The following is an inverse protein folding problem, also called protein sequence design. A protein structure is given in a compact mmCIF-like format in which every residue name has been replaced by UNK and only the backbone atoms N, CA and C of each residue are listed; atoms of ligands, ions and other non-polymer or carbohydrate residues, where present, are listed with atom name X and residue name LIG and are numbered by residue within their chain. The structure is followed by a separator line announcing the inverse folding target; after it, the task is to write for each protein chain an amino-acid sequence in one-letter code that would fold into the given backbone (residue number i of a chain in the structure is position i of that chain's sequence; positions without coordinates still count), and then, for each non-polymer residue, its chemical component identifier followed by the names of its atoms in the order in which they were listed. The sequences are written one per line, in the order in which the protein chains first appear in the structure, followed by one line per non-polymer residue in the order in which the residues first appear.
data_IF_323757581686
#
_entry.id   IF_323757581686
#
_cell.length_a   1.000
_cell.length_b   1.000
_cell.length_c   1.000
_cell.angle_alpha   90.00
_cell.angle_beta   90.00
_cell.angle_gamma   90.00
#
_symmetry.space_group_name_H-M   'P 1'
#
loop_
_entity.id
_entity.type
_entity.pdbx_description
1 polymer ?
#
# COMPACT_ATOMS: atom_id res chain seq x y z
N UNK A 1 -1.60 31.11 -4.09
CA UNK A 1 -1.05 29.91 -4.50
C UNK A 1 -1.11 30.29 -6.01
N UNK A 2 -0.26 30.76 -7.24
CA UNK A 2 -0.26 30.55 -8.29
C UNK A 2 0.44 29.70 -9.14
N UNK A 3 -0.47 28.80 -9.50
CA UNK A 3 -0.10 27.74 -10.15
C UNK A 3 0.35 28.17 -11.82
N UNK A 4 2.03 28.09 -12.43
CA UNK A 4 1.60 27.93 -13.39
C UNK A 4 2.11 26.38 -14.38
N UNK A 5 1.09 26.25 -15.23
CA UNK A 5 1.44 25.28 -15.83
C UNK A 5 2.33 25.35 -17.05
N UNK A 6 3.53 25.24 -17.54
CA UNK A 6 4.28 25.03 -18.87
C UNK A 6 4.06 23.80 -19.50
N UNK A 7 3.28 24.03 -20.69
CA UNK A 7 3.11 22.86 -22.05
C UNK A 7 4.74 22.44 -22.56
N UNK A 8 5.59 22.26 -22.49
CA UNK A 8 6.26 21.68 -23.41
C UNK A 8 6.09 19.80 -23.48
N UNK A 9 7.08 19.06 -24.41
CA UNK A 9 6.75 17.71 -24.28
C UNK A 9 6.81 16.76 -22.77
N UNK A 10 6.81 17.47 -21.90
CA UNK A 10 7.16 17.14 -20.54
C UNK A 10 6.63 18.37 -19.62
N UNK A 11 5.51 17.60 -18.99
CA UNK A 11 4.98 19.24 -18.20
C UNK A 11 5.78 18.90 -16.59
N UNK A 12 6.24 20.17 -16.58
CA UNK A 12 6.68 20.76 -15.50
C UNK A 12 5.85 21.61 -14.81
N UNK A 13 5.55 21.21 -13.25
CA UNK A 13 4.77 21.70 -12.36
C UNK A 13 5.80 22.36 -11.48
N UNK A 14 6.02 23.93 -11.66
CA UNK A 14 6.78 24.91 -10.63
C UNK A 14 5.49 25.30 -9.36
N UNK A 15 5.47 25.21 -8.45
CA UNK A 15 4.99 25.19 -7.48
C UNK A 15 6.04 26.29 -6.73
N UNK A 16 5.28 27.54 -6.57
CA UNK A 16 5.48 28.68 -5.79
C UNK A 16 4.85 28.72 -4.37
N UNK A 17 4.99 28.25 -3.27
CA UNK A 17 4.74 29.04 -1.89
C UNK A 17 5.49 30.74 -1.54
N UNK A 18 3.99 31.28 -1.40
CA UNK A 18 4.51 32.44 -1.22
C UNK A 18 4.37 32.93 0.33
N UNK A 19 4.18 31.87 1.24
CA UNK A 19 4.36 31.88 2.36
C UNK A 19 5.76 31.03 3.30
N UNK A 20 6.71 31.60 3.41
CA UNK A 20 8.31 31.22 4.20
C UNK A 20 7.98 31.09 5.90
N UNK A 21 6.44 30.90 6.50
CA UNK A 21 6.42 30.66 7.74
C UNK A 21 5.73 28.90 7.40
N UNK A 22 5.07 29.02 6.49
CA UNK A 22 4.55 27.53 5.71
C UNK A 22 5.89 26.56 5.95
N UNK A 23 6.65 27.26 5.54
CA UNK A 23 7.82 25.89 5.22
C UNK A 23 8.59 25.97 6.26
N UNK A 24 8.46 26.55 7.57
CA UNK A 24 9.42 26.53 8.80
C UNK A 24 8.53 25.59 10.34
N UNK A 25 6.78 25.35 9.79
CA UNK A 25 6.24 24.82 11.21
C UNK A 25 5.71 23.08 10.86
N UNK A 26 5.99 22.85 9.79
CA UNK A 26 4.88 21.82 9.39
C UNK A 26 5.71 20.48 9.25
N UNK A 27 5.29 19.58 10.35
CA UNK A 27 5.32 18.20 10.35
C UNK A 27 5.35 17.62 8.92
N UNK A 28 6.50 16.60 8.57
CA UNK A 28 7.00 16.35 6.87
C UNK A 28 5.65 15.83 6.61
N UNK A 29 4.66 15.38 7.25
CA UNK A 29 3.77 14.70 6.34
C UNK A 29 2.56 15.63 6.22
N UNK A 30 2.60 16.69 6.76
CA UNK A 30 1.59 17.96 6.34
C UNK A 30 2.01 18.26 5.13
N UNK A 31 3.62 18.32 5.07
CA UNK A 31 4.09 19.14 3.98
C UNK A 31 3.52 18.05 2.37
N UNK A 32 3.85 16.82 2.72
CA UNK A 32 3.54 15.83 1.67
C UNK A 32 2.16 15.91 1.47
N UNK A 33 1.36 15.39 2.31
CA UNK A 33 -0.14 16.06 1.97
C UNK A 33 -0.57 17.48 1.04
N UNK A 34 0.00 17.78 1.43
CA UNK A 34 -0.56 19.51 0.69
C UNK A 34 -0.08 19.39 -0.39
N UNK A 35 1.18 18.66 -1.09
CA UNK A 35 1.49 18.71 -2.02
C UNK A 35 1.00 17.62 -2.88
N UNK A 36 0.21 16.51 -2.34
CA UNK A 36 -0.42 15.85 -3.07
C UNK A 36 -1.93 16.01 -3.30
N UNK A 37 -2.16 17.49 -2.50
CA UNK A 37 -3.70 18.04 -2.59
C UNK A 37 -3.19 18.67 -3.72
N UNK A 38 -2.45 19.17 -4.01
CA UNK A 38 -1.84 20.65 -5.08
C UNK A 38 -1.47 19.41 -6.89
N UNK A 39 -1.51 18.30 -6.37
CA UNK A 39 -0.80 17.41 -7.56
C UNK A 39 -2.00 16.66 -7.75
N UNK A 40 -3.00 16.54 -7.24
CA UNK A 40 -4.23 16.29 -6.84
C UNK A 40 -5.47 17.15 -7.99
N UNK A 41 -5.25 18.28 -7.63
CA UNK A 41 -5.74 19.41 -7.94
C UNK A 41 -5.43 19.57 -9.62
N UNK A 42 -4.01 19.48 -9.37
CA UNK A 42 -3.20 19.98 -10.91
C UNK A 42 -3.81 18.88 -11.85
N UNK A 43 -3.75 17.34 -11.37
CA UNK A 43 -3.84 16.30 -12.42
C UNK A 43 -5.61 16.81 -12.53
N UNK A 44 -7.08 17.01 -11.91
CA UNK A 44 -7.61 17.41 -12.06
C UNK A 44 -8.07 18.34 -12.98
N UNK A 45 -7.75 19.36 -13.08
CA UNK A 45 -7.59 20.15 -13.88
C UNK A 45 -6.94 20.47 -14.83
N UNK A 46 -6.28 19.48 -15.33
CA UNK A 46 -5.58 18.90 -16.21
C UNK A 46 -6.27 17.53 -17.17
N UNK A 47 -7.21 17.59 -16.89
CA UNK A 47 -8.63 16.52 -17.42
C UNK A 47 -8.15 16.17 -18.48
N UNK A 48 -7.77 14.85 -19.34
CA UNK A 48 -7.66 14.36 -20.92
C UNK A 48 -6.37 13.90 -20.47
N UNK A 49 -5.37 14.34 -20.42
CA UNK A 49 -4.10 13.99 -20.28
C UNK A 49 -3.53 12.33 -19.61
N UNK A 50 -3.56 11.25 -20.35
CA UNK A 50 -2.70 10.04 -19.97
C UNK A 50 -1.21 10.43 -18.92
N UNK A 51 -0.76 11.54 -18.66
CA UNK A 51 0.21 11.69 -17.81
C UNK A 51 0.29 11.40 -16.47
N UNK A 52 0.90 10.77 -16.33
CA UNK A 52 1.55 10.73 -14.61
C UNK A 52 2.10 11.76 -14.25
N UNK A 53 1.72 12.35 -13.67
CA UNK A 53 2.79 13.70 -12.85
C UNK A 53 3.22 12.96 -11.87
N UNK A 54 4.27 13.14 -12.60
CA UNK A 54 5.66 12.39 -11.41
C UNK A 54 6.22 13.46 -10.66
N UNK A 55 5.85 14.20 -9.42
CA UNK A 55 6.40 15.55 -8.79
C UNK A 55 7.93 14.83 -8.82
N UNK A 56 8.82 15.59 -8.53
CA UNK A 56 10.02 15.71 -8.17
C UNK A 56 10.19 16.52 -7.10
N UNK A 57 10.04 16.91 -5.99
CA UNK A 57 10.43 18.02 -5.41
C UNK A 57 11.68 18.39 -5.20
N UNK A 58 12.36 19.09 -5.72
CA UNK A 58 13.97 19.67 -5.63
C UNK A 58 13.77 20.47 -4.04
N UNK A 59 14.60 19.48 -3.35
CA UNK A 59 15.24 19.74 -1.99
C UNK A 59 14.29 19.48 -0.83
N UNK A 60 14.65 18.39 -0.08
CA UNK A 60 14.30 17.69 0.64
C UNK A 60 13.08 16.83 0.60
N UNK A 61 13.21 15.27 -0.38
CA UNK A 61 12.58 14.18 0.15
C UNK A 61 12.14 14.09 1.59
N UNK A 62 10.66 13.80 2.28
CA UNK A 62 10.57 13.29 3.07
C UNK A 62 11.36 11.84 3.57
N UNK A 63 12.53 12.48 4.62
CA UNK A 63 13.40 11.05 5.11
C UNK A 63 12.71 10.02 5.78
N UNK A 64 12.24 9.26 5.02
CA UNK A 64 11.74 7.84 5.17
C UNK A 64 12.76 6.95 5.70
N UNK A 65 12.70 6.63 6.90
CA UNK A 65 13.55 5.68 7.44
C UNK A 65 13.43 4.62 7.32
N UNK A 66 14.36 4.27 6.19
CA UNK A 66 14.14 3.17 5.41
C UNK A 66 14.96 2.01 6.50
N UNK A 67 15.59 2.49 7.18
CA UNK A 67 16.48 1.61 8.00
C UNK A 67 16.11 1.07 8.74
N UNK A 68 14.94 1.82 9.71
CA UNK A 68 13.97 1.15 10.59
C UNK A 68 12.62 0.10 10.20
N UNK A 69 12.47 0.12 8.58
CA UNK A 69 11.56 -0.47 7.81
C UNK A 69 12.50 -1.93 7.82
N UNK A 70 13.49 -2.53 7.73
CA UNK A 70 14.60 -3.29 7.30
C UNK A 70 15.06 -4.03 8.09
N UNK A 71 15.65 -3.46 9.28
CA UNK A 71 16.34 -4.01 10.09
C UNK A 71 16.16 -3.48 11.70
N UNK A 72 15.29 -2.93 11.64
CA UNK A 72 14.97 -1.71 12.88
C UNK A 72 13.93 -2.69 14.20
N UNK A 73 13.35 -2.24 15.18
CA UNK A 73 12.35 -2.65 16.16
C UNK A 73 11.13 -1.36 15.89
N UNK A 74 11.05 -1.34 15.22
CA UNK A 74 9.67 -0.32 14.83
C UNK A 74 8.84 -0.08 15.97
N UNK A 75 8.58 1.00 16.06
CA UNK A 75 7.00 0.90 17.56
C UNK A 75 5.82 0.83 16.55
N UNK A 76 4.82 -0.22 17.31
CA UNK A 76 3.65 -0.19 17.08
C UNK A 76 2.87 0.90 15.52
N UNK A 77 3.04 2.26 16.26
CA UNK A 77 2.41 2.69 15.30
C UNK A 77 3.29 3.40 14.04
N UNK A 78 4.64 3.07 14.07
CA UNK A 78 5.27 3.18 12.94
C UNK A 78 4.73 2.06 12.04
N UNK A 79 4.58 1.16 11.92
CA UNK A 79 4.15 -0.04 11.54
C UNK A 79 2.48 0.02 10.93
N UNK A 80 1.78 0.38 11.93
CA UNK A 80 0.48 0.65 11.39
C UNK A 80 -0.38 1.30 12.80
N UNK A 81 -0.97 2.22 12.53
CA UNK A 81 -1.92 3.31 13.48
C UNK A 81 -3.16 2.14 13.16
N UNK A 82 -3.71 2.62 14.94
CA UNK A 82 -5.26 1.72 15.04
C UNK A 82 -6.36 2.04 14.10
N UNK A 83 -6.64 3.06 13.25
CA UNK A 83 -7.20 3.75 12.58
C UNK A 83 -7.39 3.04 10.87
N UNK A 84 -6.38 2.11 11.07
CA UNK A 84 -6.23 1.39 9.88
C UNK A 84 -7.39 0.03 10.05
N UNK A 85 -7.16 -0.19 11.53
CA UNK A 85 -8.00 -1.57 11.84
C UNK A 85 -8.53 -2.03 11.04
N UNK A 86 -9.88 -1.45 10.85
CA UNK A 86 -11.09 -1.52 9.78
C UNK A 86 -10.90 -2.54 8.15
N UNK A 87 -9.77 -1.45 8.19
CA UNK A 87 -9.17 -1.66 6.12
C UNK A 87 -8.38 -3.22 6.54
N UNK A 88 -7.78 -3.73 7.59
CA UNK A 88 -7.14 -5.25 7.71
C UNK A 88 -8.30 -6.21 7.48
N UNK A 89 -9.18 -5.51 8.67
CA UNK A 89 -10.44 -6.34 8.26
C UNK A 89 -11.19 -6.70 7.33
N UNK A 90 -11.35 -5.59 6.48
CA UNK A 90 -12.13 -5.59 5.12
C UNK A 90 -11.26 -6.73 3.91
N UNK A 91 -9.89 -5.94 4.02
CA UNK A 91 -9.09 -7.06 3.09
C UNK A 91 -8.92 -8.44 3.51
N UNK A 92 -8.67 -8.23 4.79
CA UNK A 92 -8.96 -10.17 5.16
C UNK A 92 -10.37 -10.87 4.55
N UNK A 93 -11.26 -10.43 5.00
CA UNK A 93 -12.75 -10.41 4.16
C UNK A 93 -12.57 -11.22 2.78
N UNK A 94 -11.95 -10.13 1.75
CA UNK A 94 -11.93 -10.24 0.76
C UNK A 94 -11.13 -11.38 0.58
N UNK A 95 -9.67 -11.42 1.08
CA UNK A 95 -9.29 -12.71 0.70
C UNK A 95 -9.76 -14.18 1.10
N UNK A 96 -10.25 -13.93 1.66
CA UNK A 96 -11.11 -15.41 2.67
C UNK A 96 -12.74 -15.99 1.93
N UNK A 97 -12.93 -15.30 0.86
CA UNK A 97 -14.13 -15.52 0.10
C UNK A 97 -14.44 -16.82 -0.33
N UNK A 98 -12.86 -17.08 -0.73
CA UNK A 98 -12.85 -18.91 -1.86
C UNK A 98 -12.59 -19.77 -0.58
N UNK A 99 -12.27 -19.61 0.54
CA UNK A 99 -11.45 -20.82 1.48
C UNK A 99 -10.38 -20.66 0.98
N UNK A 100 -9.49 -21.62 1.45
CA UNK A 100 -8.46 -22.73 1.02
C UNK A 100 -7.04 -21.37 1.56
N UNK A 101 -6.05 -21.80 0.75
CA UNK A 101 -4.78 -21.31 1.23
C UNK A 101 -4.90 -19.53 0.98
N UNK A 102 -4.23 -19.09 1.62
CA UNK A 102 -4.14 -17.37 1.74
C UNK A 102 -2.64 -17.04 1.70
N UNK A 103 -1.96 -16.39 1.33
CA UNK A 103 -0.57 -15.68 1.11
C UNK A 103 -0.96 -13.97 1.69
N UNK A 104 0.12 -13.57 3.03
CA UNK A 104 -0.21 -12.61 3.39
C UNK A 104 1.38 -11.37 3.23
N UNK A 105 1.20 -10.94 2.57
CA UNK A 105 2.54 -10.35 1.97
C UNK A 105 2.56 -8.72 2.96
N UNK A 106 2.98 -8.79 4.45
CA UNK A 106 3.60 -8.26 5.26
C UNK A 106 2.56 -8.02 6.12
N UNK A 107 3.25 -8.73 7.14
CA UNK A 107 2.64 -9.15 8.91
C UNK A 107 2.51 -8.30 9.32
N UNK A 108 3.36 -6.94 9.72
CA UNK A 108 2.96 -5.66 10.78
C UNK A 108 3.14 -5.95 12.00
N UNK A 109 1.99 -6.01 12.57
CA UNK A 109 1.23 -5.95 13.78
C UNK A 109 0.52 -7.26 14.17
N UNK A 110 -0.05 -7.85 13.22
CA UNK A 110 -0.26 -9.07 12.66
C UNK A 110 -1.63 -8.79 13.58
N UNK A 111 -2.55 -7.91 12.99
CA UNK A 111 -3.78 -7.36 12.88
C UNK A 111 -4.75 -8.37 11.60
N UNK A 112 -4.59 -8.12 10.11
CA UNK A 112 -4.46 -8.66 9.53
C UNK A 112 -4.20 -10.45 9.14
N UNK A 113 -3.46 -10.28 10.14
CA UNK A 113 -3.22 -12.39 10.24
C UNK A 113 -4.24 -12.50 10.88
N UNK A 114 -5.07 -11.74 12.44
CA UNK A 114 -5.53 -12.38 13.43
C UNK A 114 -7.07 -12.54 12.44
N UNK A 115 -7.34 -11.33 11.81
CA UNK A 115 -8.71 -11.38 10.60
C UNK A 115 -8.27 -12.70 10.17
N UNK A 116 -7.50 -13.43 8.98
CA UNK A 116 -7.47 -13.90 8.32
C UNK A 116 -7.59 -15.92 8.87
N UNK A 117 -6.94 -15.49 10.51
CA UNK A 117 -7.38 -16.80 11.26
C UNK A 117 -8.29 -17.14 11.56
N UNK A 118 -9.36 -15.61 11.91
CA UNK A 118 -10.50 -15.96 12.21
C UNK A 118 -11.22 -16.19 11.67
N UNK A 119 -11.14 -16.54 10.18
CA UNK A 119 -11.97 -17.55 9.22
C UNK A 119 -11.52 -18.85 8.41
N UNK A 120 -10.41 -19.04 9.35
CA UNK A 120 -10.06 -20.36 9.33
C UNK A 120 -9.63 -20.98 8.14
N UNK A 121 -8.42 -20.61 7.45
CA UNK A 121 -7.84 -21.17 6.38
C UNK A 121 -7.56 -22.44 6.40
N UNK A 122 -7.77 -22.97 5.11
CA UNK A 122 -6.77 -24.55 4.82
C UNK A 122 -4.85 -24.12 5.44
N UNK A 123 -4.49 -23.31 4.71
CA UNK A 123 -3.26 -22.92 4.57
C UNK A 123 -2.94 -21.37 4.88
N UNK A 124 -1.79 -20.82 5.84
CA UNK A 124 -1.58 -19.21 5.56
C UNK A 124 -0.34 -18.82 5.84
N UNK A 125 0.04 -18.63 4.52
CA UNK A 125 1.92 -18.20 4.25
C UNK A 125 2.07 -16.63 4.61
N UNK A 126 2.97 -16.24 5.22
CA UNK A 126 2.81 -14.84 5.55
C UNK A 126 4.44 -14.86 5.51
N UNK A 127 4.95 -13.60 4.53
CA UNK A 127 6.15 -12.63 4.44
C UNK A 127 5.92 -11.81 4.50
N UNK A 128 7.20 -11.76 5.34
CA UNK A 128 8.00 -10.53 6.34
C UNK A 128 9.42 -10.45 6.05
N UNK A 129 9.95 -9.08 6.00
CA UNK A 129 10.95 -8.98 5.73
C UNK A 129 12.27 -8.29 6.92
N UNK A 130 11.45 -7.73 8.05
CA UNK A 130 12.09 -7.04 9.18
C UNK A 130 12.35 -8.39 9.88
N UNK A 131 13.21 -8.51 10.67
CA UNK A 131 13.59 -9.50 11.82
C UNK A 131 12.57 -9.29 13.28
N UNK A 132 12.32 -8.00 13.62
CA UNK A 132 12.16 -8.05 14.44
C UNK A 132 10.29 -8.28 14.43
N UNK A 133 9.60 -7.47 13.77
CA UNK A 133 8.59 -8.40 13.20
C UNK A 133 8.19 -9.76 13.24
N UNK A 134 9.03 -10.40 12.00
CA UNK A 134 9.50 -11.70 12.04
C UNK A 134 9.65 -12.59 13.40
N UNK A 135 10.05 -12.40 14.37
CA UNK A 135 10.20 -12.76 15.59
C UNK A 135 8.72 -12.82 16.58
N UNK A 136 8.25 -11.64 16.43
CA UNK A 136 6.42 -11.18 16.96
C UNK A 136 5.52 -12.19 15.95
N UNK A 137 5.87 -12.42 14.81
CA UNK A 137 4.90 -13.17 13.87
C UNK A 137 5.04 -14.64 14.27
N UNK A 138 6.85 -15.12 15.00
CA UNK A 138 7.07 -16.17 15.63
C UNK A 138 6.27 -16.45 16.82
N UNK A 139 6.23 -15.67 17.48
CA UNK A 139 5.44 -15.94 19.15
C UNK A 139 3.69 -15.80 18.53
N UNK A 140 3.15 -14.96 17.62
CA UNK A 140 1.85 -15.13 17.05
C UNK A 140 2.15 -16.61 16.94
N UNK A 141 2.43 -17.21 15.60
CA UNK A 141 2.33 -18.55 15.44
C UNK A 141 2.44 -19.44 16.76
N UNK A 142 2.86 -19.45 17.53
CA UNK A 142 3.10 -20.39 18.86
C UNK A 142 1.66 -20.21 19.12
N UNK A 143 1.03 -19.52 19.00
CA UNK A 143 -0.52 -19.24 20.35
C UNK A 143 -1.51 -19.52 19.01
N UNK A 144 -1.85 -19.74 17.69
CA UNK A 144 -2.65 -20.07 16.77
C UNK A 144 -3.32 -21.58 17.08
N UNK A 145 -2.32 -22.75 17.91
CA UNK A 145 -2.92 -23.72 18.24
C UNK A 145 -2.86 -24.83 17.23
N UNK A 146 -1.92 -24.84 15.91
CA UNK A 146 -1.60 -25.62 15.02
C UNK A 146 -2.17 -25.80 13.76
N UNK A 147 -2.82 -23.93 13.57
CA UNK A 147 -3.27 -23.81 12.03
C UNK A 147 -1.97 -24.33 11.11
N UNK A 148 -2.27 -24.51 10.11
CA UNK A 148 -0.81 -24.81 9.16
C UNK A 148 -0.89 -23.17 8.70
N UNK A 149 0.05 -22.76 9.90
CA UNK A 149 0.92 -21.08 9.28
C UNK A 149 2.20 -21.30 8.60
N UNK A 150 2.89 -20.87 7.83
CA UNK A 150 3.84 -20.88 7.42
C UNK A 150 4.78 -19.65 7.21
N UNK A 151 5.40 -19.27 8.34
CA UNK A 151 6.25 -17.39 7.64
C UNK A 151 7.31 -17.78 7.07
N UNK A 152 7.85 -16.75 5.93
CA UNK A 152 8.70 -16.72 5.13
C UNK A 152 9.43 -15.43 5.94
N UNK A 153 11.10 -15.66 6.05
CA UNK A 153 11.38 -14.54 6.48
C UNK A 153 12.25 -13.68 5.37
N UNK A 154 11.73 -13.21 4.57
CA UNK A 154 12.43 -12.56 3.35
C UNK A 154 11.78 -10.83 2.51
N UNK A 155 12.59 -10.60 1.86
CA UNK A 155 11.62 -9.85 0.58
C UNK A 155 10.31 -10.81 0.10
N UNK A 156 9.82 -10.05 -0.64
CA UNK A 156 8.62 -10.83 -1.14
C UNK A 156 9.37 -11.07 -2.92
N UNK A 157 9.70 -10.06 -3.27
CA UNK A 157 10.84 -10.56 -4.20
C UNK A 157 12.01 -11.36 -4.43
N UNK A 158 11.93 -11.77 -3.37
CA UNK A 158 13.42 -12.69 -3.30
C UNK A 158 12.68 -14.14 -3.22
N UNK A 159 11.26 -14.34 -2.82
CA UNK A 159 11.07 -15.64 -2.36
C UNK A 159 10.03 -16.60 -3.59
N UNK A 160 9.25 -15.65 -4.46
CA UNK A 160 8.39 -15.85 -5.62
C UNK A 160 8.74 -17.08 -6.21
N UNK A 161 9.56 -17.23 -6.50
CA UNK A 161 10.03 -18.46 -7.55
C UNK A 161 9.77 -19.57 -6.45
N UNK A 162 9.38 -19.46 -5.16
CA UNK A 162 9.70 -21.38 -4.42
C UNK A 162 7.62 -21.21 -3.69
N UNK A 163 7.08 -20.26 -4.21
CA UNK A 163 5.77 -20.13 -3.73
C UNK A 163 4.64 -21.00 -4.49
N UNK A 164 3.62 -21.35 -3.67
CA UNK A 164 2.85 -22.02 -4.38
C UNK A 164 1.37 -21.02 -4.95
N UNK A 165 0.57 -21.82 -5.09
CA UNK A 165 -0.66 -21.09 -5.92
C UNK A 165 -1.91 -20.63 -4.39
N UNK A 166 -2.50 -19.55 -4.70
CA UNK A 166 -3.26 -19.33 -3.08
C UNK A 166 -4.37 -18.90 -4.07
N UNK A 167 -5.39 -19.48 -3.16
CA UNK A 167 -7.18 -18.86 -3.23
C UNK A 167 -7.29 -17.33 -3.04
N UNK A 168 -6.24 -16.81 -2.07
CA UNK A 168 -6.08 -15.64 -1.70
C UNK A 168 -4.85 -15.08 -1.45
N UNK A 169 -4.79 -13.83 -1.71
CA UNK A 169 -3.35 -12.77 -1.69
C UNK A 169 -3.54 -11.32 -1.00
N UNK A 170 -2.74 -11.47 0.06
CA UNK A 170 -3.00 -9.84 0.70
C UNK A 170 -2.11 -9.22 0.54
N UNK A 171 -1.86 -7.79 -0.25
CA UNK A 171 -1.15 -6.96 -0.21
C UNK A 171 -0.98 -6.11 0.58
N UNK A 172 0.09 -6.05 1.53
CA UNK A 172 0.09 -4.60 2.47
C UNK A 172 1.75 -4.50 3.28
N UNK A 173 1.93 -4.12 1.93
CA UNK A 173 3.84 -3.62 2.37
C UNK A 173 4.02 -2.58 2.23
N UNK A 174 5.41 -1.96 1.52
CA UNK A 174 5.57 -0.64 1.35
C UNK A 174 6.65 -0.55 0.90
N UNK A 175 7.69 0.28 0.28
CA UNK A 175 8.99 0.22 -0.33
C UNK A 175 10.18 -0.01 0.69
N UNK A 176 10.72 -0.61 0.87
CA UNK A 176 12.19 -1.15 1.86
C UNK A 176 13.01 0.32 1.32
N UNK A 177 13.69 0.75 0.73
CA UNK A 177 14.45 1.70 0.70
C UNK A 177 14.11 2.63 -0.78
N UNK A 178 14.97 3.70 -0.77
CA UNK A 178 14.81 5.27 -1.32
C UNK A 178 14.60 4.71 -3.10
N UNK A 179 15.87 3.41 -3.33
CA UNK A 179 15.33 3.00 -5.15
C UNK A 179 14.15 2.46 -5.32
N UNK A 180 13.53 1.82 -4.18
CA UNK A 180 12.55 1.44 -4.47
C UNK A 180 11.54 1.92 -4.16
N UNK A 181 11.29 3.18 -3.38
CA UNK A 181 10.40 4.03 -3.44
C UNK A 181 10.62 4.75 -4.87
N UNK A 182 11.41 5.56 -4.84
CA UNK A 182 11.44 6.16 -6.28
C UNK A 182 11.49 5.59 -7.42
N UNK A 183 11.68 4.60 -7.64
CA UNK A 183 11.43 3.73 -9.03
C UNK A 183 9.96 3.26 -9.14
N UNK A 184 9.08 3.30 -7.66
CA UNK A 184 7.96 2.16 -7.87
C UNK A 184 6.61 3.07 -7.43
N UNK A 185 6.86 4.18 -6.45
CA UNK A 185 6.22 5.46 -6.05
C UNK A 185 5.96 6.42 -6.62
N UNK A 186 7.21 6.83 -7.60
CA UNK A 186 7.68 7.78 -8.39
C UNK A 186 6.77 7.22 -9.96
N UNK A 187 7.19 6.23 -9.72
CA UNK A 187 6.57 5.87 -11.27
C UNK A 187 4.99 5.41 -11.68
N UNK A 188 4.41 5.01 -10.62
CA UNK A 188 2.90 4.45 -10.29
C UNK A 188 2.15 4.78 -9.53
N UNK A 189 1.11 5.20 -9.42
CA UNK A 189 0.58 6.14 -8.10
C UNK A 189 0.18 4.71 -7.17
N UNK A 190 0.57 3.34 -7.36
CA UNK A 190 0.43 2.36 -5.99
C UNK A 190 1.16 1.38 -6.38
N UNK A 191 2.48 1.29 -5.09
CA UNK A 191 3.14 0.47 -5.00
C UNK A 191 2.96 -1.30 -5.87
N UNK A 192 1.58 -1.56 -4.86
CA UNK A 192 0.62 -2.84 -5.15
C UNK A 192 1.36 -3.22 -6.93
N UNK A 193 1.21 -2.10 -7.79
CA UNK A 193 1.04 -1.97 -9.35
C UNK A 193 2.56 -2.90 -9.86
N UNK A 194 3.31 -2.97 -8.61
CA UNK A 194 4.63 -4.16 -8.98
C UNK A 194 4.26 -5.49 -9.16
N UNK A 195 3.83 -5.87 -7.93
CA UNK A 195 3.23 -6.89 -7.47
C UNK A 195 2.23 -7.36 -8.25
N UNK A 196 1.60 -6.75 -9.02
CA UNK A 196 0.35 -7.52 -10.18
C UNK A 196 0.71 -8.72 -11.33
N UNK A 197 1.94 -8.60 -11.57
CA UNK A 197 2.47 -9.90 -12.52
C UNK A 197 2.50 -10.95 -11.72
N UNK A 198 3.33 -10.93 -10.53
CA UNK A 198 3.63 -11.85 -9.04
C UNK A 198 2.31 -12.20 -9.55
N UNK A 199 1.14 -11.53 -8.63
CA UNK A 199 -0.36 -11.81 -7.55
C UNK A 199 -0.85 -12.44 -8.83
N UNK A 200 -0.82 -12.10 -10.32
CA UNK A 200 -1.67 -13.14 -11.08
C UNK A 200 -1.08 -14.42 -11.21
N UNK A 201 0.08 -14.69 -11.38
CA UNK A 201 1.15 -15.88 -11.38
C UNK A 201 0.66 -16.93 -10.04
N UNK A 202 0.77 -15.96 -9.08
CA UNK A 202 0.35 -16.62 -7.59
C UNK A 202 -1.31 -16.99 -7.42
N UNK A 203 -2.13 -16.34 -8.11
CA UNK A 203 -3.46 -16.83 -7.63
C UNK A 203 -4.03 -18.01 -8.20
N UNK A 204 -4.90 -18.85 -7.47
CA UNK A 204 -5.71 -19.77 -8.02
C UNK A 204 -6.59 -19.18 -9.23
N UNK A 205 -7.66 -19.90 -10.34
CA UNK A 205 -8.24 -19.65 -10.62
C UNK A 205 -9.28 -19.72 -9.96
N UNK A 206 -10.36 -18.06 -9.84
CA UNK A 206 -11.38 -17.03 -9.36
C UNK A 206 -10.65 -16.53 -7.67
N UNK A 207 -9.23 -17.16 -7.74
CA UNK A 207 -8.68 -16.47 -6.04
C UNK A 207 -9.18 -14.53 -6.38
N UNK A 208 -8.73 -13.84 -5.05
CA UNK A 208 -8.26 -12.86 -4.70
C UNK A 208 -7.44 -12.18 -4.41
N UNK A 209 -6.97 -11.27 -5.10
CA UNK A 209 -5.80 -10.29 -4.69
C UNK A 209 -7.01 -9.24 -3.42
N UNK A 210 -6.73 -8.75 -2.76
CA UNK A 210 -6.88 -7.36 -1.90
C UNK A 210 -5.64 -6.48 -1.72
N UNK A 211 -5.73 -5.32 -1.95
CA UNK A 211 -4.95 -4.38 -1.69
C UNK A 211 -5.82 -2.97 -1.00
N UNK A 212 -5.25 -2.12 -0.40
CA UNK A 212 -5.24 -0.60 -0.37
C UNK A 212 -4.77 0.08 -1.31
N UNK A 213 -5.58 1.11 -1.95
CA UNK A 213 -5.12 2.39 -2.90
C UNK A 213 -5.36 3.59 -1.70
N UNK A 214 -4.17 4.78 -2.24
CA UNK A 214 -4.59 5.97 -2.05
C UNK A 214 -5.16 6.78 -2.73
N UNK A 215 -5.99 6.24 -3.74
CA UNK A 215 -6.78 6.50 -4.49
C UNK A 215 -8.10 6.85 -4.07
N UNK A 216 -9.00 7.78 -3.45
CA UNK A 216 -10.10 8.26 -3.37
C UNK A 216 -11.60 7.77 -3.60
N UNK A 217 -11.34 8.34 -4.86
CA UNK A 217 -12.57 8.13 -5.37
C UNK A 217 -13.09 7.08 -6.70
N UNK A 218 -12.04 6.93 -7.34
CA UNK A 218 -12.18 5.98 -8.62
C UNK A 218 -10.31 5.41 -8.71
N UNK A 219 -10.41 4.48 -9.14
CA UNK A 219 -9.13 4.61 -9.82
C UNK A 219 -8.41 5.16 -10.75
N UNK A 220 -7.96 5.39 -11.00
CA UNK A 220 -6.68 6.29 -12.76
C UNK A 220 -7.04 5.25 -13.66
N UNK A 221 -7.06 5.47 -14.73
CA UNK A 221 -7.00 5.33 -16.00
C UNK A 221 -5.72 4.09 -15.85
N UNK A 222 -4.57 4.53 -15.73
CA UNK A 222 -3.59 3.51 -15.76
C UNK A 222 -3.31 2.60 -14.43
N UNK A 223 -4.13 3.06 -13.48
CA UNK A 223 -4.08 1.71 -12.57
C UNK A 223 -5.18 0.60 -12.90
N UNK A 224 -6.32 1.45 -13.63
CA UNK A 224 -7.45 0.17 -14.30
C UNK A 224 -7.03 -0.77 -15.36
N UNK A 225 -5.65 0.16 -16.77
CA UNK A 225 -5.39 -0.35 -17.59
C UNK A 225 -4.03 -1.98 -16.95
N UNK A 226 -3.38 -1.50 -16.00
CA UNK A 226 -2.36 -2.32 -15.28
C UNK A 226 -3.00 -3.36 -14.49
N UNK A 227 -4.12 -2.85 -13.75
CA UNK A 227 -5.27 -4.18 -13.52
C UNK A 227 -5.56 -4.99 -14.76
N UNK A 228 -6.40 -5.16 -15.57
CA UNK A 228 -6.68 -5.38 -16.82
C UNK A 228 -5.44 -6.09 -18.02
N UNK A 229 -4.31 -5.58 -17.62
CA UNK A 229 -3.49 -6.40 -18.42
C UNK A 229 -2.90 -7.88 -17.71
N UNK A 230 -3.45 -7.92 -16.16
CA UNK A 230 -3.19 -9.36 -15.68
C UNK A 230 -4.50 -9.78 -15.14
N UNK A 231 -5.21 -8.88 -14.94
CA UNK A 231 -6.38 -10.19 -13.79
C UNK A 231 -7.93 -9.70 -15.14
N UNK A 232 -8.77 -10.77 -14.95
CA UNK A 232 -10.03 -10.51 -15.87
C UNK A 232 -10.89 -9.27 -15.06
N UNK A 233 -10.69 -9.24 -13.41
CA UNK A 233 -12.09 -8.50 -12.90
C UNK A 233 -11.41 -7.40 -12.01
N UNK A 234 -11.76 -6.76 -11.75
CA UNK A 234 -11.74 -5.67 -9.80
C UNK A 234 -13.29 -5.58 -9.42
N UNK A 235 -13.39 -5.24 -8.13
CA UNK A 235 -14.02 -4.56 -7.76
C UNK A 235 -13.93 -3.63 -6.48
N UNK A 236 -14.35 -2.32 -6.58
CA UNK A 236 -14.27 -1.34 -5.38
C UNK A 236 -15.00 -1.14 -4.20
N UNK A 237 -14.38 -1.35 -2.61
CA UNK A 237 -15.17 -0.96 -1.60
C UNK A 237 -14.51 0.26 -1.13
N UNK A 238 -15.41 1.49 -0.86
CA UNK A 238 -15.20 2.06 -0.05
C UNK A 238 -15.36 2.37 1.23
N UNK A 239 -14.42 2.52 2.15
CA UNK A 239 -14.65 2.83 3.61
C UNK A 239 -14.76 4.51 4.15
N UNK A 240 -15.38 4.42 4.48
CA UNK A 240 -15.71 5.87 4.91
C UNK A 240 -16.06 5.78 6.56
N UNK A 241 -15.85 6.97 6.93
CA UNK A 241 -16.06 7.48 8.74
C UNK A 241 -14.40 6.76 9.21
N UNK A 242 -13.89 6.89 8.78
CA UNK A 242 -12.43 5.94 9.55
C UNK A 242 -12.15 7.36 10.53
N UNK A 243 -11.49 6.73 11.40
CA UNK A 243 -11.17 8.19 12.75
C UNK A 243 -9.61 8.50 12.31
N UNK A 244 -9.76 8.68 11.56
CA UNK A 244 -8.08 9.15 11.41
C UNK A 244 -7.54 9.96 12.59
N UNK A 245 -6.66 10.17 13.28
CA UNK A 245 -6.26 11.17 14.19
C UNK A 245 -5.68 11.94 13.41
N UNK A 246 -5.54 13.33 13.78
CA UNK A 246 -5.21 14.86 13.49
C UNK A 246 -3.59 14.59 13.20
N UNK A 247 -3.13 13.65 14.24
CA UNK A 247 -1.55 14.22 14.64
C UNK A 247 -1.03 12.23 13.86
N UNK A 248 -1.83 11.78 12.94
CA UNK A 248 -1.68 10.66 12.16
C UNK A 248 -0.07 11.27 11.14
N UNK A 249 0.93 9.74 11.54
CA UNK A 249 2.03 10.09 10.98
C UNK A 249 1.86 10.04 9.40
N UNK A 250 0.49 9.22 9.15
CA UNK A 250 0.51 9.10 7.59
C UNK A 250 -0.46 10.13 6.75
N UNK A 251 0.08 11.23 6.97
CA UNK A 251 -0.33 12.73 6.17
C UNK A 251 -0.92 12.81 4.96
N UNK A 252 -0.73 11.55 4.35
CA UNK A 252 -1.53 10.88 3.09
C UNK A 252 -3.12 10.50 3.15
N UNK A 253 -3.41 9.96 4.26
CA UNK A 253 -4.53 9.41 4.40
C UNK A 253 -5.61 10.26 4.45
N UNK A 254 -6.78 10.08 3.69
CA UNK A 254 -7.85 10.85 3.55
C UNK A 254 -9.42 10.01 4.48
N UNK A 255 -10.20 10.72 5.28
CA UNK A 255 -11.06 9.65 5.48
C UNK A 255 -11.78 8.72 5.11
N UNK A 256 -11.72 8.40 4.00
CA UNK A 256 -12.02 7.35 2.91
C UNK A 256 -11.26 6.94 2.32
N UNK A 257 -11.04 5.55 2.01
CA UNK A 257 -10.12 4.50 1.22
C UNK A 257 -10.92 3.61 1.01
N UNK A 258 -10.02 3.23 -0.29
CA UNK A 258 -10.84 2.30 -1.41
C UNK A 258 -9.63 0.99 -1.17
N UNK A 259 -10.60 0.25 -1.09
CA UNK A 259 -9.93 -1.35 -0.73
C UNK A 259 -10.12 -1.78 -2.59
N UNK A 260 -9.32 -2.60 -3.12
CA UNK A 260 -9.44 -3.44 -4.41
C UNK A 260 -9.53 -4.79 -4.12
N UNK A 261 -10.90 -5.46 -4.58
CA UNK A 261 -10.83 -6.70 -4.74
C UNK A 261 -10.59 -7.35 -6.34
N UNK A 262 -9.65 -7.91 -6.49
CA UNK A 262 -9.18 -8.08 -7.79
C UNK A 262 -9.60 -9.64 -7.91
N UNK A 263 -10.14 -10.29 -9.56
CA UNK A 263 -10.36 -11.57 -9.37
C UNK A 263 -9.12 -12.04 -10.73
N UNK A 264 -9.03 -13.18 -10.25
CA UNK A 264 -8.00 -14.09 -11.48
C UNK A 264 -9.19 -14.51 -12.29
#
# INVERSE_FOLDING_TARGET
MTIKIKRTQRFTLTLELADEDFLSTPRDGQKNWMLNQVLKEASDQLNHCDSRVSAMVAGRAPVIDFEARSDGDPEAEEIMEDWQIPVMERMSEIVNQGGGSILEVGFGRGISADFIQSHKPAKHTIIECNTAICNSAREWIKVQGGQDIKLIEDKWQNVISDLETYDGVLFHTYPMDENDHLHNVGQSNNFVEHFFETASKLLEKNGHLSYLTLESDSLSRGHQRSLFNHFESFTLSKLSDLNIPEDTRDALWIPELIIVDVRK
#
